data_IF_212233623560
#
_entry.id   IF_212233623560
#
_cell.length_a   1.000
_cell.length_b   1.000
_cell.length_c   1.000
_cell.angle_alpha   90.00
_cell.angle_beta   90.00
_cell.angle_gamma   90.00
#
_symmetry.space_group_name_H-M   'P 1'
#
loop_
_entity.id
_entity.type
_entity.pdbx_description
1 polymer ?
#
# COMPACT_ATOMS: atom_id res chain seq x y z
N UNK A 1 0.44 22.62 6.10
CA UNK A 1 0.02 21.50 6.98
C UNK A 1 0.55 20.10 5.87
N UNK A 2 1.13 19.41 6.92
CA UNK A 2 1.78 18.38 5.71
C UNK A 2 0.76 17.20 5.91
N UNK A 3 0.53 16.49 5.09
CA UNK A 3 -0.40 15.63 4.91
C UNK A 3 0.16 14.17 4.74
N UNK A 4 0.31 13.28 6.13
CA UNK A 4 0.60 12.04 5.88
C UNK A 4 -0.46 11.08 6.38
N UNK A 5 -0.57 10.48 5.13
CA UNK A 5 -1.21 8.55 5.19
C UNK A 5 -0.78 7.77 6.67
N UNK A 6 -1.25 7.47 7.20
CA UNK A 6 -0.67 6.54 8.73
C UNK A 6 -1.80 5.36 7.88
N UNK A 7 -1.09 4.15 8.04
CA UNK A 7 -1.24 2.69 8.18
C UNK A 7 -0.71 1.92 8.41
N UNK A 8 -1.95 1.18 9.27
CA UNK A 8 -1.78 0.05 10.47
C UNK A 8 -1.60 -1.44 9.87
N UNK A 9 -0.58 -1.95 9.85
CA UNK A 9 -0.09 -2.99 9.61
C UNK A 9 -0.44 -4.38 9.74
N UNK A 10 -0.83 -4.10 11.24
CA UNK A 10 -1.36 -5.03 12.10
C UNK A 10 -3.11 -5.62 11.80
N UNK A 11 -3.74 -4.67 11.12
CA UNK A 11 -5.06 -5.05 10.11
C UNK A 11 -5.07 -5.21 8.41
N UNK A 12 -3.64 -5.56 8.34
CA UNK A 12 -3.35 -5.74 6.94
C UNK A 12 -3.91 -7.47 6.85
N UNK A 13 -4.94 -7.76 5.91
CA UNK A 13 -5.30 -8.68 5.58
C UNK A 13 -4.52 -9.33 4.08
N UNK A 14 -4.24 -8.44 3.10
CA UNK A 14 -3.16 -8.88 1.86
C UNK A 14 -3.82 -8.42 1.08
N UNK A 15 -5.26 -8.17 1.02
CA UNK A 15 -6.39 -8.43 -0.13
C UNK A 15 -6.38 -7.29 -0.80
N UNK A 16 -5.10 -6.87 -1.40
CA UNK A 16 -4.75 -5.83 -2.23
C UNK A 16 -5.71 -5.11 -2.52
N UNK A 17 -7.13 -4.58 -2.48
CA UNK A 17 -7.52 -3.34 -2.70
C UNK A 17 -7.51 -2.43 -2.92
N UNK A 18 -6.79 -1.62 -1.75
CA UNK A 18 -5.99 -0.11 -1.87
C UNK A 18 -4.98 -0.38 -2.71
N UNK A 19 -4.23 -1.30 -3.86
CA UNK A 19 -3.58 -1.17 -5.20
C UNK A 19 -4.34 -1.04 -6.18
N UNK A 20 -5.11 -1.78 -6.24
CA UNK A 20 -5.92 -1.52 -7.08
C UNK A 20 -6.88 -0.42 -7.53
N UNK A 21 -7.49 0.49 -6.14
CA UNK A 21 -7.82 1.54 -5.98
C UNK A 21 -6.97 2.55 -6.20
N UNK A 22 -5.66 2.60 -5.95
CA UNK A 22 -4.46 3.28 -6.35
C UNK A 22 -4.30 3.64 -7.84
N UNK A 23 -4.24 2.15 -8.50
CA UNK A 23 -4.02 1.98 -9.70
C UNK A 23 -5.30 2.59 -10.50
N UNK A 24 -6.34 2.48 -10.23
CA UNK A 24 -7.28 3.08 -10.72
C UNK A 24 -7.47 4.40 -10.69
N UNK A 25 -7.08 5.22 -9.40
CA UNK A 25 -7.58 6.39 -9.58
C UNK A 25 -6.04 7.50 -9.92
N UNK A 26 -4.89 6.73 -10.10
CA UNK A 26 -3.99 7.18 -10.28
C UNK A 26 -3.14 7.26 -12.01
N UNK A 27 -3.69 5.57 -12.42
CA UNK A 27 -3.40 5.18 -13.87
C UNK A 27 -4.47 4.97 -14.88
N UNK A 28 -5.41 4.66 -13.88
CA UNK A 28 -6.94 4.41 -15.26
C UNK A 28 -6.77 2.80 -15.54
N UNK A 29 -6.03 2.24 -14.92
CA UNK A 29 -5.83 0.52 -15.26
C UNK A 29 -6.43 -0.10 -13.75
N UNK A 30 -6.88 -1.07 -14.23
CA UNK A 30 -6.82 -1.97 -12.76
C UNK A 30 -5.22 -2.88 -13.04
N UNK A 31 -4.44 -2.37 -12.48
CA UNK A 31 -3.06 -3.15 -12.27
C UNK A 31 -2.38 -2.73 -10.69
N UNK A 32 -2.37 -3.98 -10.00
CA UNK A 32 -2.28 -3.69 -8.94
C UNK A 32 -0.40 -3.30 -8.77
N UNK A 33 0.21 -3.71 -9.44
CA UNK A 33 1.86 -3.49 -9.98
C UNK A 33 1.78 -2.10 -10.19
N UNK A 34 1.27 -1.07 -10.72
CA UNK A 34 1.18 0.21 -11.14
C UNK A 34 1.02 1.25 -9.53
N UNK A 35 0.21 0.56 -8.41
CA UNK A 35 0.23 1.10 -7.41
C UNK A 35 1.24 1.94 -6.67
N UNK A 36 0.71 3.31 -5.95
CA UNK A 36 1.83 4.15 -5.53
C UNK A 36 2.57 3.87 -4.29
N UNK A 37 1.93 2.25 -4.00
CA UNK A 37 1.68 2.01 -2.29
C UNK A 37 2.26 0.29 -2.75
N UNK A 38 2.75 -0.32 -1.82
CA UNK A 38 2.64 -1.80 -1.39
C UNK A 38 2.47 -2.88 -0.44
N UNK A 39 2.01 -3.75 -0.77
CA UNK A 39 1.84 -4.72 0.18
C UNK A 39 2.65 -5.86 0.55
N UNK A 40 3.84 -5.64 1.48
CA UNK A 40 4.83 -6.56 1.43
C UNK A 40 4.10 -8.08 2.20
N UNK A 41 3.94 -9.29 1.83
CA UNK A 41 4.08 -10.17 2.42
C UNK A 41 5.56 -10.77 3.43
N UNK A 42 5.42 -11.23 4.79
CA UNK A 42 6.58 -11.49 5.28
C UNK A 42 6.35 -12.93 5.67
N UNK A 43 6.24 -14.24 5.19
CA UNK A 43 6.74 -15.26 5.05
C UNK A 43 7.47 -16.03 5.64
N UNK A 44 7.87 -17.37 5.95
CA UNK A 44 7.29 -17.97 6.64
C UNK A 44 7.20 -17.55 8.13
N UNK A 45 7.53 -16.56 8.19
CA UNK A 45 7.95 -15.95 9.87
C UNK A 45 7.64 -14.11 9.59
N UNK A 46 7.38 -13.23 10.10
CA UNK A 46 6.03 -13.44 10.86
C UNK A 46 5.17 -13.53 10.60
N UNK A 47 4.40 -14.56 9.36
CA UNK A 47 3.51 -13.96 8.84
C UNK A 47 2.49 -13.23 8.68
N UNK A 48 3.01 -12.03 8.61
CA UNK A 48 2.26 -10.76 8.46
C UNK A 48 2.34 -9.83 6.94
N UNK A 49 1.50 -9.11 6.54
CA UNK A 49 1.69 -8.46 5.86
C UNK A 49 1.84 -6.70 6.22
N UNK A 50 2.77 -6.19 5.57
CA UNK A 50 3.77 -4.80 5.88
C UNK A 50 3.06 -4.06 4.68
N UNK A 51 2.45 -3.06 4.76
CA UNK A 51 1.74 -1.84 4.05
C UNK A 51 2.46 -1.10 4.05
N UNK A 52 3.42 -0.67 3.29
CA UNK A 52 4.13 0.38 2.35
C UNK A 52 3.25 1.83 1.81
N UNK A 53 3.69 2.75 2.32
CA UNK A 53 2.88 3.94 1.59
C UNK A 53 4.27 5.00 1.30
N UNK A 54 4.19 6.05 0.35
CA UNK A 54 4.74 6.74 -0.05
C UNK A 54 4.93 7.90 1.27
N UNK A 55 6.04 8.20 1.71
CA UNK A 55 6.41 9.13 2.91
C UNK A 55 6.19 10.48 2.79
N UNK A 56 5.89 10.85 1.42
CA UNK A 56 6.26 12.03 1.04
C UNK A 56 7.13 13.11 1.43
N UNK A 57 8.49 12.32 1.30
CA UNK A 57 9.70 12.97 1.82
C UNK A 57 10.12 14.11 1.01
N UNK A 58 10.72 15.05 1.11
CA UNK A 58 11.04 15.96 0.64
C UNK A 58 9.99 17.07 -0.32
N UNK A 59 8.63 17.24 0.58
CA UNK A 59 8.16 17.85 0.12
C UNK A 59 7.72 19.60 0.92
#
# INVERSE_FOLDING_TARGET
MAVYLHADSSKCSGCKACLVACSLAKFGVDNPKKARLAIIPKFPEPGVFEVKTCTQCGT
#
